data_IF_469407389453
#
_entry.id   IF_469407389453
#
_cell.length_a   1.000
_cell.length_b   1.000
_cell.length_c   1.000
_cell.angle_alpha   90.00
_cell.angle_beta   90.00
_cell.angle_gamma   90.00
#
_symmetry.space_group_name_H-M   'P 1'
#
loop_
_entity.id
_entity.type
_entity.pdbx_description
1 polymer ?
#
# COMPACT_ATOMS: atom_id res chain seq x y z
N UNK A 1 -6.15 0.96 27.49
CA UNK A 1 -4.98 1.10 26.31
C UNK A 1 -5.28 2.41 25.63
N UNK A 2 -4.41 2.98 25.12
CA UNK A 2 -4.58 4.30 24.31
C UNK A 2 -4.57 3.74 22.62
N UNK A 3 -5.77 4.20 21.97
CA UNK A 3 -6.26 4.05 20.59
C UNK A 3 -7.03 5.82 19.84
N UNK A 4 -6.74 5.52 18.92
CA UNK A 4 -7.38 6.81 17.72
C UNK A 4 -8.14 6.43 17.11
N UNK A 5 -9.50 6.92 17.63
CA UNK A 5 -10.63 6.55 17.18
C UNK A 5 -11.39 7.92 16.49
N UNK A 6 -12.23 6.83 15.59
CA UNK A 6 -13.42 7.66 14.65
C UNK A 6 -14.35 7.42 15.53
N UNK A 7 -15.30 8.81 15.59
CA UNK A 7 -16.63 8.67 16.56
C UNK A 7 -17.72 9.22 15.24
N UNK A 8 -17.17 9.98 14.45
CA UNK A 8 -18.02 10.28 13.40
C UNK A 8 -16.72 11.44 11.99
N UNK A 9 -17.87 11.83 11.27
CA UNK A 9 -17.08 12.52 10.28
C UNK A 9 -16.30 13.50 10.37
N UNK A 10 -15.05 13.77 10.98
CA UNK A 10 -14.14 14.92 11.55
C UNK A 10 -13.80 15.08 13.10
N UNK A 11 -14.65 13.67 14.06
CA UNK A 11 -14.02 13.83 15.39
C UNK A 11 -13.20 12.24 15.14
N UNK A 12 -12.09 12.62 15.32
CA UNK A 12 -11.22 11.66 15.61
C UNK A 12 -9.81 12.09 16.52
N UNK A 13 -10.01 11.38 17.41
CA UNK A 13 -9.03 11.57 18.64
C UNK A 13 -8.22 10.25 19.08
N UNK A 14 -7.98 10.72 19.92
CA UNK A 14 -6.90 9.87 20.48
C UNK A 14 -7.46 9.54 22.17
N UNK A 15 -8.13 8.55 23.02
CA UNK A 15 -8.82 8.01 23.96
C UNK A 15 -8.35 6.95 24.66
N UNK A 16 -8.55 6.31 26.05
CA UNK A 16 -8.31 5.16 26.72
C UNK A 16 -9.84 4.67 26.20
N UNK A 17 -9.27 2.99 25.58
CA UNK A 17 -10.13 2.30 25.93
C UNK A 17 -9.79 0.66 26.44
N UNK A 18 -10.60 -0.06 26.64
CA UNK A 18 -10.51 -1.41 27.72
C UNK A 18 -9.35 -2.14 26.50
N UNK A 19 -8.00 -2.78 26.76
CA UNK A 19 -7.15 -3.96 26.43
C UNK A 19 -7.99 -4.74 26.19
N UNK A 20 -8.12 -5.21 24.72
CA UNK A 20 -9.02 -6.46 24.54
C UNK A 20 -8.44 -7.66 25.24
N UNK A 21 -9.04 -8.72 25.50
CA UNK A 21 -8.87 -10.09 25.46
C UNK A 21 -8.91 -11.39 24.35
N UNK A 22 -7.79 -11.88 24.02
CA UNK A 22 -8.17 -13.24 23.14
C UNK A 22 -8.80 -14.11 23.06
N UNK A 23 -9.72 -14.71 22.53
CA UNK A 23 -10.57 -16.06 22.58
C UNK A 23 -10.86 -16.57 21.30
N UNK A 24 -10.77 -18.06 21.49
CA UNK A 24 -10.64 -19.11 20.72
C UNK A 24 -8.86 -19.26 19.78
N UNK A 25 -9.34 -18.42 18.56
CA UNK A 25 -8.36 -18.69 17.24
C UNK A 25 -7.77 -17.20 17.29
N UNK A 26 -8.00 -16.35 18.16
CA UNK A 26 -7.46 -14.66 18.15
C UNK A 26 -6.14 -14.47 18.81
N UNK A 27 -5.54 -13.64 18.02
CA UNK A 27 -3.94 -13.07 18.72
C UNK A 27 -4.47 -11.96 19.09
N UNK A 28 -3.76 -11.12 20.28
CA UNK A 28 -3.65 -9.69 20.10
C UNK A 28 -2.01 -9.40 20.47
N UNK A 29 -1.92 -8.60 19.38
CA UNK A 29 -0.65 -8.04 18.51
C UNK A 29 -0.27 -7.06 19.50
N UNK A 30 0.28 -6.34 20.23
CA UNK A 30 0.89 -5.25 20.36
C UNK A 30 1.53 -4.07 19.32
N UNK A 31 1.27 -3.00 19.05
CA UNK A 31 1.34 -3.05 18.02
C UNK A 31 3.07 -1.70 17.70
N UNK A 32 3.77 -2.46 17.07
CA UNK A 32 4.92 -1.75 16.96
C UNK A 32 5.14 -0.17 16.06
N UNK A 33 4.68 -0.27 15.25
CA UNK A 33 4.06 1.07 13.85
C UNK A 33 2.71 0.40 13.23
N UNK A 34 2.44 1.69 12.68
CA UNK A 34 0.94 1.44 12.02
C UNK A 34 1.24 3.33 10.81
N UNK A 35 1.24 2.50 9.54
CA UNK A 35 1.06 3.56 8.38
C UNK A 35 -0.66 3.81 8.30
N UNK A 36 -0.20 5.47 7.92
CA UNK A 36 -1.29 6.57 7.75
C UNK A 36 -1.58 5.99 5.66
N UNK A 37 -2.15 5.22 5.94
CA UNK A 37 -2.63 5.77 4.20
C UNK A 37 -3.49 6.78 3.54
N UNK A 38 -3.53 6.59 2.39
CA UNK A 38 -4.58 7.83 1.65
C UNK A 38 -5.78 7.60 1.80
N UNK A 39 -6.09 6.40 2.06
CA UNK A 39 -7.13 6.34 2.27
C UNK A 39 -8.15 6.55 3.51
N UNK A 40 -7.07 6.79 4.31
CA UNK A 40 -7.50 7.10 6.09
C UNK A 40 -7.83 8.53 6.05
N UNK A 41 -7.46 9.35 4.89
CA UNK A 41 -7.44 10.98 5.31
C UNK A 41 -8.77 11.28 4.77
N UNK A 42 -9.75 10.65 3.67
CA UNK A 42 -11.22 11.25 3.22
C UNK A 42 -12.30 10.46 4.33
N UNK A 43 -11.21 8.99 4.46
CA UNK A 43 -12.70 8.22 5.66
C UNK A 43 -12.68 9.33 7.02
N UNK A 44 -11.79 9.92 7.11
CA UNK A 44 -11.54 10.56 8.57
C UNK A 44 -12.60 12.31 8.37
N UNK A 45 -12.10 12.58 6.95
CA UNK A 45 -12.81 14.04 6.94
C UNK A 45 -13.74 14.29 6.29
N UNK A 46 -14.23 13.19 5.52
CA UNK A 46 -15.29 12.93 4.09
C UNK A 46 -16.02 11.72 4.09
N UNK A 47 -15.56 11.18 4.10
CA UNK A 47 -16.78 9.99 4.10
C UNK A 47 -17.19 8.77 5.18
N UNK A 48 -16.48 8.86 5.72
CA UNK A 48 -16.90 8.36 7.60
C UNK A 48 -16.23 6.62 7.07
N UNK A 49 -16.78 5.45 7.95
CA UNK A 49 -16.54 4.72 7.84
C UNK A 49 -17.50 4.09 6.97
N UNK A 50 -17.06 2.79 5.94
CA UNK A 50 -18.27 2.15 4.71
C UNK A 50 -19.32 1.72 5.51
N UNK A 51 -19.74 1.07 6.92
CA UNK A 51 -20.51 0.37 7.80
C UNK A 51 -21.34 1.23 8.77
N UNK A 52 -20.90 2.81 8.53
CA UNK A 52 -21.38 3.76 9.77
C UNK A 52 -21.47 3.06 11.04
N UNK A 53 -19.74 2.29 11.09
CA UNK A 53 -20.06 1.66 12.96
C UNK A 53 -19.34 3.13 13.40
N UNK A 54 -19.52 3.69 14.24
CA UNK A 54 -19.02 4.14 15.26
C UNK A 54 -18.58 3.52 16.72
N UNK A 55 -17.78 4.12 17.19
CA UNK A 55 -16.55 4.70 17.47
C UNK A 55 -15.94 3.44 16.52
N UNK A 56 -14.72 3.68 15.40
CA UNK A 56 -13.68 2.54 15.08
C UNK A 56 -12.59 3.18 14.97
N UNK A 57 -11.56 2.17 15.80
CA UNK A 57 -9.92 2.49 15.86
C UNK A 57 -9.53 2.08 14.49
N UNK A 58 -9.29 2.92 13.35
CA UNK A 58 -8.84 3.09 12.08
C UNK A 58 -7.15 2.45 12.08
N UNK A 59 -6.36 2.66 10.51
CA UNK A 59 -5.76 1.87 10.40
C UNK A 59 -5.20 0.52 9.92
N UNK A 60 -4.93 0.24 8.65
CA UNK A 60 -4.84 -1.39 8.33
C UNK A 60 -3.24 -1.69 7.88
N UNK A 61 -2.50 -0.47 7.81
CA UNK A 61 -1.16 -0.68 7.96
C UNK A 61 0.21 -1.09 8.45
N UNK A 62 -0.39 -2.07 9.86
CA UNK A 62 0.49 -2.29 11.10
C UNK A 62 1.58 -3.62 11.10
N UNK A 63 1.94 -4.02 12.25
CA UNK A 63 2.72 -4.90 12.66
C UNK A 63 3.49 -4.35 14.07
N UNK A 64 3.75 -6.06 14.58
CA UNK A 64 3.75 -5.99 15.70
C UNK A 64 4.45 -7.13 16.43
N UNK A 65 4.01 -7.46 17.72
CA UNK A 65 4.34 -8.30 18.37
C UNK A 65 3.08 -9.01 18.95
N UNK A 66 3.28 -10.53 19.01
CA UNK A 66 1.95 -10.76 19.55
C UNK A 66 2.61 -11.52 20.82
N UNK A 67 1.13 -11.01 21.88
CA UNK A 67 1.98 -10.62 23.84
C UNK A 67 0.74 -11.57 24.05
N UNK A 68 -0.43 -12.12 23.44
CA UNK A 68 -1.29 -13.36 23.65
C UNK A 68 -2.19 -13.82 22.67
N UNK A 69 -2.47 -15.21 23.30
CA UNK A 69 -3.51 -15.59 22.58
C UNK A 69 -5.06 -16.59 23.47
N UNK A 70 -5.75 -16.79 22.07
CA UNK A 70 -6.81 -17.91 22.67
C UNK A 70 -6.35 -18.75 22.90
N UNK A 71 -7.50 -19.40 23.54
CA UNK A 71 -7.16 -20.73 24.27
C UNK A 71 -7.11 -21.84 23.31
N UNK A 72 -7.72 -21.84 21.77
CA UNK A 72 -7.68 -22.32 20.29
C UNK A 72 -6.69 -22.33 19.48
N UNK A 73 -5.40 -21.17 19.61
CA UNK A 73 -4.40 -21.00 19.25
C UNK A 73 -3.19 -21.11 19.88
N UNK A 74 -1.98 -21.48 18.73
CA UNK A 74 -0.78 -22.04 19.24
C UNK A 74 -0.02 -20.76 20.24
N UNK A 75 0.35 -21.60 21.21
CA UNK A 75 0.83 -20.41 22.25
C UNK A 75 2.33 -20.04 22.43
N UNK A 76 2.78 -21.08 21.38
CA UNK A 76 4.17 -21.05 20.52
C UNK A 76 4.32 -19.46 19.65
N UNK A 77 3.17 -19.01 19.64
CA UNK A 77 3.14 -18.21 18.71
C UNK A 77 3.36 -16.60 19.83
N UNK A 78 3.41 -16.16 20.87
CA UNK A 78 3.42 -15.57 21.57
C UNK A 78 5.06 -14.86 22.00
N UNK A 79 5.00 -13.55 21.44
CA UNK A 79 6.99 -13.19 21.35
C UNK A 79 7.09 -12.75 20.05
N UNK A 80 6.42 -13.98 18.79
CA UNK A 80 6.59 -14.18 17.50
C UNK A 80 6.23 -11.87 16.70
N UNK A 81 7.17 -11.54 16.00
CA UNK A 81 7.53 -10.15 15.34
C UNK A 81 6.92 -10.61 13.85
N UNK A 82 5.74 -9.33 13.52
CA UNK A 82 5.59 -9.89 12.52
C UNK A 82 4.26 -8.53 11.81
N UNK A 83 3.71 -8.97 10.54
CA UNK A 83 2.89 -7.72 9.75
C UNK A 83 1.53 -8.27 9.96
N UNK A 84 0.56 -8.34 9.77
CA UNK A 84 -0.86 -8.02 9.41
C UNK A 84 -1.43 -8.27 8.19
N UNK A 85 -1.64 -9.02 7.75
CA UNK A 85 -2.68 -9.17 7.06
C UNK A 85 -4.68 -8.66 7.35
N UNK A 86 -4.62 -7.59 7.08
CA UNK A 86 -6.19 -6.60 7.65
C UNK A 86 -7.46 -7.11 7.25
N UNK A 87 -7.14 -7.76 5.60
CA UNK A 87 -8.60 -8.74 4.98
C UNK A 87 -9.01 -9.62 6.11
N UNK A 88 -10.41 -9.52 6.48
CA UNK A 88 -11.36 -10.56 7.08
C UNK A 88 -11.78 -11.18 5.92
N UNK A 89 -11.62 -12.31 5.01
CA UNK A 89 -12.61 -12.79 4.12
C UNK A 89 -13.76 -13.66 4.39
N UNK A 90 -14.76 -13.72 3.63
CA UNK A 90 -15.99 -14.86 4.37
C UNK A 90 -15.44 -15.86 4.35
N UNK A 91 -14.59 -16.63 3.29
CA UNK A 91 -14.52 -18.24 3.23
C UNK A 91 -14.95 -18.93 2.50
N UNK A 92 -16.49 -18.69 2.11
CA UNK A 92 -17.60 -18.97 1.03
C UNK A 92 -18.04 -18.54 -0.25
N UNK A 93 -17.43 -17.23 -0.65
CA UNK A 93 -17.55 -16.77 -1.90
C UNK A 93 -16.69 -17.36 -2.81
N UNK A 94 -17.07 -17.56 -4.49
CA UNK A 94 -16.58 -17.81 -5.43
C UNK A 94 -15.09 -16.95 -5.13
N UNK A 95 -15.08 -16.03 -5.12
CA UNK A 95 -13.40 -14.97 -5.17
C UNK A 95 -12.74 -15.72 -3.88
N UNK A 96 -12.97 -16.56 -2.84
CA UNK A 96 -12.48 -17.31 -1.13
C UNK A 96 -12.34 -19.01 -1.49
N UNK A 97 -12.96 -19.25 -2.79
CA UNK A 97 -12.64 -20.29 -2.89
C UNK A 97 -11.18 -20.77 -3.81
N UNK A 98 -11.47 -19.73 -4.37
CA UNK A 98 -10.32 -19.39 -5.71
C UNK A 98 -8.89 -18.75 -4.81
N UNK A 99 -8.64 -18.36 -3.49
CA UNK A 99 -7.89 -17.94 -2.83
C UNK A 99 -7.81 -16.49 -2.92
N UNK A 100 -8.51 -16.08 -3.55
CA UNK A 100 -8.82 -14.67 -4.16
C UNK A 100 -9.38 -13.66 -2.71
N UNK A 101 -8.79 -13.80 -2.08
CA UNK A 101 -9.14 -13.44 -0.92
C UNK A 101 -9.53 -11.40 -0.76
N UNK A 102 -8.76 -11.27 -1.66
CA UNK A 102 -9.18 -9.51 -1.47
C UNK A 102 -10.04 -8.99 -2.53
N UNK A 103 -10.77 -9.80 -3.12
CA UNK A 103 -11.79 -9.81 -4.20
C UNK A 103 -13.34 -10.14 -3.19
N UNK A 104 -12.92 -10.75 -2.12
CA UNK A 104 -14.45 -11.11 -1.35
C UNK A 104 -15.07 -10.54 -2.17
N UNK A 105 -16.42 -11.55 -1.49
CA UNK A 105 -17.58 -10.47 -1.70
C UNK A 105 -19.04 -9.92 -0.20
N UNK A 106 -18.26 -10.40 0.34
CA UNK A 106 -18.33 -9.56 1.80
C UNK A 106 -17.30 -10.24 3.02
N UNK A 107 -16.35 -9.48 2.95
CA UNK A 107 -15.37 -9.36 3.41
C UNK A 107 -15.29 -8.14 4.75
N UNK A 108 -14.83 -8.33 6.08
CA UNK A 108 -14.08 -7.04 7.24
C UNK A 108 -12.95 -6.78 6.72
N UNK A 109 -12.56 -5.81 7.55
CA UNK A 109 -11.15 -5.45 6.86
C UNK A 109 -10.82 -4.15 8.33
N UNK A 110 -9.48 -4.83 8.93
CA UNK A 110 -9.33 -4.82 10.33
C UNK A 110 -8.60 -2.49 9.97
N UNK A 111 -8.94 -1.79 10.72
CA UNK A 111 -8.97 -0.20 10.44
C UNK A 111 -9.52 0.28 9.55
N UNK A 112 -10.42 -0.29 8.81
CA UNK A 112 -11.31 0.03 8.28
C UNK A 112 -13.18 0.05 8.51
N UNK A 113 -13.42 -1.18 8.85
CA UNK A 113 -14.33 -2.23 9.02
C UNK A 113 -14.54 -2.38 10.60
N UNK A 114 -13.57 -2.43 11.12
CA UNK A 114 -13.03 -3.50 12.95
C UNK A 114 -11.90 -2.27 12.75
N UNK A 115 -11.78 -2.68 14.04
CA UNK A 115 -10.94 -1.70 15.04
C UNK A 115 -9.03 -2.59 14.10
N UNK A 116 -8.46 -1.73 13.60
CA UNK A 116 -7.55 -1.62 13.43
C UNK A 116 -5.68 -1.11 14.29
N UNK A 117 -5.01 -0.88 13.94
CA UNK A 117 -3.72 -0.32 14.19
C UNK A 117 -3.25 0.55 14.98
N UNK A 118 -3.76 1.99 14.68
CA UNK A 118 -4.06 3.13 15.63
C UNK A 118 -4.02 2.84 16.75
N UNK A 119 -3.59 1.95 17.70
CA UNK A 119 -3.92 1.76 19.17
C UNK A 119 -2.23 1.32 19.75
N UNK A 120 -2.15 0.61 21.04
CA UNK A 120 -1.15 0.11 21.78
C UNK A 120 -1.51 -1.48 21.38
N UNK A 121 -2.95 -1.63 21.02
CA UNK A 121 -2.82 -3.85 20.92
C UNK A 121 -3.72 -3.26 20.08
N UNK A 122 -3.80 -4.66 19.16
CA UNK A 122 -5.25 -5.01 18.13
C UNK A 122 -5.46 -6.12 18.41
N UNK A 123 -6.89 -6.62 18.38
CA UNK A 123 -7.38 -7.95 18.45
C UNK A 123 -7.42 -8.21 16.98
N UNK A 124 -6.38 -9.40 16.65
CA UNK A 124 -6.68 -10.07 14.98
C UNK A 124 -7.33 -11.32 15.68
N UNK A 125 -8.21 -12.13 14.32
CA UNK A 125 -9.18 -12.98 14.48
C UNK A 125 -8.61 -14.28 14.26
N UNK A 126 -7.02 -14.21 13.82
CA UNK A 126 -6.82 -15.37 14.10
C UNK A 126 -5.19 -15.96 13.86
N UNK A 127 -4.04 -16.38 13.50
CA UNK A 127 -2.92 -16.78 13.25
C UNK A 127 -2.80 -16.50 11.59
N UNK A 128 -3.51 -17.08 10.75
CA UNK A 128 -3.53 -16.76 9.54
C UNK A 128 -3.73 -15.27 9.13
N UNK A 129 -3.56 -14.52 10.01
CA UNK A 129 -3.31 -13.14 9.83
C UNK A 129 -2.48 -12.53 9.60
N UNK A 130 -1.28 -13.35 10.49
CA UNK A 130 0.00 -12.97 10.91
C UNK A 130 0.90 -13.70 9.96
N UNK A 131 1.87 -12.43 9.45
CA UNK A 131 3.01 -12.80 8.60
C UNK A 131 4.17 -12.57 9.51
N UNK A 132 4.88 -13.90 10.20
CA UNK A 132 5.92 -13.62 10.52
C UNK A 132 7.33 -12.98 10.30
N UNK A 133 8.23 -12.27 10.91
CA UNK A 133 9.46 -12.19 10.27
C UNK A 133 10.45 -12.60 10.85
N UNK A 134 11.24 -13.00 10.46
CA UNK A 134 12.43 -14.42 10.83
C UNK A 134 13.71 -13.22 11.25
N UNK A 135 13.66 -11.90 10.67
CA UNK A 135 14.58 -10.93 11.20
C UNK A 135 14.77 -10.31 12.30
N UNK A 136 15.55 -10.82 13.40
CA UNK A 136 14.93 -9.87 15.05
C UNK A 136 15.49 -8.09 14.98
N UNK A 137 16.22 -7.94 13.36
CA UNK A 137 16.71 -6.81 13.65
C UNK A 137 15.70 -5.87 12.72
N UNK A 138 14.92 -6.41 11.94
CA UNK A 138 14.09 -5.77 11.25
C UNK A 138 13.33 -4.63 12.25
N UNK A 139 12.78 -3.76 11.65
CA UNK A 139 12.19 -2.60 12.33
C UNK A 139 10.77 -2.66 12.50
N UNK A 140 10.10 -2.11 13.64
CA UNK A 140 8.32 -2.34 13.25
C UNK A 140 8.17 -1.33 12.57
N UNK A 141 8.56 -0.32 11.93
CA UNK A 141 8.61 0.86 11.38
C UNK A 141 8.34 0.09 9.53
N UNK A 142 9.38 -0.93 9.56
CA UNK A 142 9.34 -1.87 8.40
C UNK A 142 7.74 -2.82 8.00
N UNK A 143 8.08 -3.65 9.24
CA UNK A 143 6.68 -4.77 9.62
C UNK A 143 5.33 -3.48 8.77
N UNK A 144 5.21 -2.36 9.23
CA UNK A 144 3.88 -1.05 8.74
C UNK A 144 3.94 -0.96 7.68
N UNK A 145 5.31 -1.24 7.00
CA UNK A 145 5.00 -1.10 5.43
C UNK A 145 5.46 -2.55 4.37
N UNK A 146 4.38 -3.26 5.11
CA UNK A 146 4.54 -4.65 4.65
C UNK A 146 3.22 -4.30 3.60
N UNK A 147 1.97 -4.00 4.35
CA UNK A 147 1.14 -3.80 3.28
C UNK A 147 0.89 -3.21 2.08
N UNK A 148 1.39 -1.81 2.12
CA UNK A 148 1.51 -0.84 1.22
C UNK A 148 2.75 -1.77 0.20
N UNK A 149 3.38 -2.24 0.88
CA UNK A 149 4.83 -2.73 -0.17
C UNK A 149 3.98 -4.12 -0.91
N UNK A 150 3.04 -4.95 -0.42
CA UNK A 150 2.11 -5.91 -1.10
C UNK A 150 1.28 -4.98 -1.82
N UNK A 151 0.76 -4.14 -1.92
CA UNK A 151 0.41 -3.69 -3.07
C UNK A 151 1.21 -3.32 -4.21
N UNK A 152 2.52 -2.85 -4.47
CA UNK A 152 2.76 -2.21 -5.13
C UNK A 152 3.46 -3.37 -5.84
N UNK A 153 4.10 -4.84 -5.16
CA UNK A 153 4.25 -6.13 -5.45
C UNK A 153 3.08 -6.63 -6.80
N UNK A 154 2.23 -7.11 -6.42
CA UNK A 154 0.62 -7.06 -6.80
C UNK A 154 0.69 -6.14 -8.28
N UNK A 155 0.63 -5.09 -7.98
CA UNK A 155 0.68 -4.28 -9.66
C UNK A 155 1.67 -4.71 -10.32
N UNK A 156 2.90 -4.97 -9.92
CA UNK A 156 4.56 -5.26 -11.12
C UNK A 156 3.73 -7.13 -11.48
N UNK A 157 3.70 -7.64 -10.79
CA UNK A 157 2.73 -9.44 -10.85
C UNK A 157 2.09 -9.04 -11.45
N UNK A 158 0.54 -8.95 -11.58
CA UNK A 158 -0.07 -8.56 -12.53
C UNK A 158 0.05 -7.84 -13.62
N UNK A 159 1.02 -7.19 -13.81
CA UNK A 159 2.04 -6.18 -14.83
C UNK A 159 1.95 -7.00 -16.01
N UNK A 160 2.85 -8.36 -15.89
CA UNK A 160 3.33 -9.47 -16.83
C UNK A 160 4.53 -8.92 -16.38
N UNK A 161 5.28 -8.40 -16.17
CA UNK A 161 6.91 -7.44 -16.01
C UNK A 161 7.81 -8.83 -16.13
N UNK A 162 8.73 -8.56 -17.55
CA UNK A 162 9.70 -10.26 -17.21
C UNK A 162 10.91 -9.32 -17.37
N UNK A 163 12.39 -9.83 -17.04
CA UNK A 163 13.38 -9.55 -16.89
C UNK A 163 14.13 -8.79 -18.37
N UNK A 164 14.32 -7.71 -18.27
CA UNK A 164 14.50 -6.83 -18.71
C UNK A 164 13.92 -6.00 -19.90
N UNK A 165 12.46 -5.66 -19.87
CA UNK A 165 11.62 -4.82 -20.21
C UNK A 165 11.87 -3.70 -19.58
N UNK A 166 11.60 -2.24 -19.85
CA UNK A 166 11.23 -1.04 -19.58
C UNK A 166 9.66 -0.86 -18.51
N UNK A 167 9.78 -0.70 -17.68
CA UNK A 167 8.71 -0.02 -16.50
C UNK A 167 8.67 1.55 -16.58
N UNK A 168 7.75 1.74 -16.55
CA UNK A 168 6.70 3.59 -16.27
C UNK A 168 5.90 3.81 -14.99
N UNK A 169 6.51 4.53 -14.17
CA UNK A 169 5.35 4.48 -13.02
C UNK A 169 5.09 5.63 -12.79
N UNK A 170 3.34 6.21 -12.99
CA UNK A 170 3.35 7.16 -12.08
C UNK A 170 2.44 7.11 -11.09
N UNK A 171 3.32 8.70 -10.64
CA UNK A 171 3.02 8.75 -9.28
C UNK A 171 4.08 8.16 -8.06
N UNK A 172 5.16 9.59 -7.43
CA UNK A 172 6.49 9.06 -7.00
C UNK A 172 6.22 9.61 -5.82
N UNK A 173 5.48 9.18 -5.31
CA UNK A 173 4.59 8.53 -3.56
C UNK A 173 5.02 7.31 -3.21
N UNK A 174 4.50 6.69 -2.06
CA UNK A 174 5.60 5.41 -1.24
C UNK A 174 4.97 4.58 -2.43
N UNK A 175 3.86 4.08 -2.66
CA UNK A 175 3.59 3.10 -3.26
C UNK A 175 4.13 3.08 -4.78
N UNK A 176 4.32 3.95 -5.75
CA UNK A 176 5.54 4.17 -6.75
C UNK A 176 6.51 3.74 -7.15
N UNK A 177 6.97 4.69 -5.67
CA UNK A 177 8.62 4.31 -5.65
C UNK A 177 8.65 2.76 -4.93
N UNK A 178 8.08 1.84 -4.01
CA UNK A 178 7.72 0.80 -4.17
C UNK A 178 7.92 -0.32 -4.79
N UNK A 179 6.99 0.27 -5.92
CA UNK A 179 6.57 -0.59 -7.04
C UNK A 179 7.79 -0.20 -8.13
N UNK A 180 8.63 0.96 -7.97
CA UNK A 180 10.25 1.16 -9.02
C UNK A 180 10.59 0.02 -8.40
N UNK A 181 11.01 -0.19 -6.78
CA UNK A 181 12.08 -1.09 -6.17
C UNK A 181 11.48 -2.42 -6.76
N UNK A 182 10.35 -2.69 -6.55
CA UNK A 182 9.60 -4.18 -7.24
C UNK A 182 9.98 -3.97 -8.51
N UNK A 183 10.14 -3.29 -9.50
CA UNK A 183 10.15 -3.40 -10.73
C UNK A 183 11.34 -4.09 -10.97
N UNK A 184 12.54 -3.51 -10.45
CA UNK A 184 14.05 -3.38 -10.37
C UNK A 184 14.68 -4.99 -9.81
N UNK A 185 13.83 -5.38 -8.91
CA UNK A 185 13.53 -6.97 -8.49
C UNK A 185 13.50 -7.87 -9.31
N UNK A 186 12.37 -7.53 -9.68
CA UNK A 186 11.67 -8.75 -10.69
C UNK A 186 11.93 -8.36 -12.30
N UNK A 187 13.65 -7.88 -12.54
CA UNK A 187 14.63 -7.72 -13.84
C UNK A 187 13.99 -6.71 -14.56
N UNK A 188 13.52 -5.42 -14.29
CA UNK A 188 12.93 -4.42 -15.13
C UNK A 188 14.37 -3.79 -15.27
N UNK A 189 15.07 -3.26 -17.17
CA UNK A 189 16.04 -3.02 -17.91
C UNK A 189 16.07 -1.50 -17.20
N UNK A 190 14.92 -0.84 -17.53
CA UNK A 190 14.61 0.42 -16.98
C UNK A 190 13.64 0.99 -16.14
N UNK A 191 13.57 1.91 -15.03
CA UNK A 191 12.50 2.02 -14.20
C UNK A 191 12.65 3.61 -14.21
N UNK A 192 11.66 3.97 -14.30
CA UNK A 192 11.36 5.63 -14.47
C UNK A 192 10.14 5.68 -13.63
N UNK A 193 10.00 6.73 -12.80
CA UNK A 193 9.56 7.36 -12.06
C UNK A 193 8.28 8.75 -12.69
N UNK A 194 7.37 8.83 -12.74
CA UNK A 194 6.58 10.28 -13.00
C UNK A 194 5.63 10.83 -11.85
N UNK A 195 5.89 12.08 -11.63
CA UNK A 195 4.81 12.70 -10.96
C UNK A 195 4.48 14.33 -11.31
N UNK A 196 3.85 15.10 -11.32
CA UNK A 196 3.18 16.33 -11.35
C UNK A 196 3.86 17.26 -10.33
N UNK A 197 4.77 17.31 -9.08
CA UNK A 197 5.62 17.60 -8.44
C UNK A 197 6.56 17.28 -8.15
N UNK A 198 7.93 19.08 -8.73
CA UNK A 198 8.67 18.72 -8.14
C UNK A 198 9.43 18.28 -6.84
N UNK A 199 8.80 18.52 -5.76
CA UNK A 199 9.30 17.81 -4.53
C UNK A 199 9.21 16.33 -4.48
N UNK A 200 8.27 15.70 -5.04
CA UNK A 200 8.10 14.11 -4.76
C UNK A 200 8.95 13.69 -6.29
N UNK A 201 9.32 14.63 -7.20
CA UNK A 201 10.53 13.95 -8.20
C UNK A 201 11.54 14.09 -7.66
N UNK A 202 12.06 15.29 -7.09
CA UNK A 202 13.74 15.33 -6.37
C UNK A 202 13.92 14.53 -4.73
N UNK A 203 12.35 14.04 -4.24
CA UNK A 203 12.54 13.00 -3.31
C UNK A 203 12.93 11.96 -3.25
N UNK A 204 12.55 11.32 -5.16
CA UNK A 204 12.63 9.88 -5.73
C UNK A 204 13.98 9.85 -6.27
N UNK A 205 14.77 11.09 -6.90
CA UNK A 205 15.75 11.22 -7.24
C UNK A 205 16.91 10.12 -6.11
N UNK A 206 16.82 11.27 -5.67
CA UNK A 206 17.46 11.48 -4.29
C UNK A 206 17.44 10.00 -3.45
N UNK A 207 16.43 9.13 -3.72
CA UNK A 207 16.21 7.93 -3.51
C UNK A 207 17.24 6.84 -4.60
N UNK A 208 17.78 7.03 -5.77
CA UNK A 208 18.22 6.49 -6.89
C UNK A 208 17.40 6.20 -7.66
N UNK A 209 16.45 6.61 -7.74
CA UNK A 209 15.33 6.71 -8.99
C UNK A 209 15.55 7.59 -10.41
N UNK A 210 15.44 7.16 -11.60
CA UNK A 210 15.46 8.29 -12.42
C UNK A 210 13.34 8.86 -12.15
N UNK A 211 13.47 9.91 -12.37
CA UNK A 211 12.52 10.84 -11.65
C UNK A 211 11.88 12.17 -12.89
N UNK A 212 10.83 12.24 -13.33
CA UNK A 212 10.75 13.63 -13.76
C UNK A 212 8.82 14.19 -13.76
N UNK A 213 9.38 15.38 -14.16
CA UNK A 213 7.99 15.77 -13.75
C UNK A 213 7.26 16.02 -15.46
N UNK A 214 6.31 15.67 -15.32
CA UNK A 214 5.13 15.41 -16.27
C UNK A 214 4.65 16.54 -16.81
N UNK A 215 4.98 17.75 -16.34
CA UNK A 215 4.27 19.10 -16.31
C UNK A 215 5.18 19.85 -17.64
N UNK A 216 6.53 19.39 -16.90
CA UNK A 216 7.76 20.51 -17.10
C UNK A 216 8.90 19.23 -18.57
N UNK A 217 8.40 17.76 -18.69
CA UNK A 217 8.82 17.25 -19.13
C UNK A 217 8.33 16.34 -20.54
N UNK A 218 8.61 16.49 -21.71
CA UNK A 218 8.16 15.20 -22.39
C UNK A 218 8.81 13.37 -22.28
N UNK A 219 7.38 12.88 -21.49
CA UNK A 219 8.08 11.89 -21.03
C UNK A 219 8.67 10.56 -21.57
N UNK A 220 7.64 10.68 -22.95
CA UNK A 220 7.99 9.96 -24.17
C UNK A 220 9.25 9.78 -24.33
N UNK A 221 9.64 11.04 -25.08
CA UNK A 221 10.94 11.86 -25.44
C UNK A 221 12.31 10.71 -24.29
N UNK A 222 12.30 11.57 -23.63
CA UNK A 222 12.91 11.43 -22.14
C UNK A 222 13.18 9.98 -21.65
N UNK A 223 12.02 9.44 -22.10
CA UNK A 223 12.50 7.48 -21.80
C UNK A 223 13.10 6.90 -22.91
N UNK A 224 12.62 7.23 -24.52
CA UNK A 224 13.53 6.87 -25.47
C UNK A 224 14.81 7.56 -25.10
N UNK A 225 15.52 8.48 -25.06
CA UNK A 225 16.70 8.92 -24.81
C UNK A 225 17.71 7.75 -23.76
N UNK A 226 16.70 7.49 -22.38
CA UNK A 226 17.25 6.54 -21.89
C UNK A 226 17.01 5.07 -22.09
N UNK A 227 16.65 4.43 -23.24
CA UNK A 227 16.38 2.86 -23.61
C UNK A 227 16.52 3.08 -24.87
N UNK A 228 17.64 3.47 -25.83
CA UNK A 228 17.96 3.54 -26.59
C UNK A 228 16.68 3.72 -27.96
N UNK A 229 15.72 4.55 -27.67
CA UNK A 229 14.45 4.54 -28.81
C UNK A 229 13.42 4.29 -28.27
N UNK A 230 13.35 3.05 -27.88
CA UNK A 230 12.16 2.13 -27.05
C UNK A 230 11.53 2.96 -26.37
N UNK A 231 9.95 2.45 -26.11
CA UNK A 231 8.97 3.09 -25.07
C UNK A 231 8.93 1.85 -24.18
N UNK A 232 8.25 2.08 -23.11
CA UNK A 232 7.81 1.32 -21.88
C UNK A 232 6.87 0.55 -22.29
N UNK A 233 7.57 -1.10 -21.74
CA UNK A 233 6.37 -2.35 -22.08
C UNK A 233 5.76 -2.79 -21.01
N UNK A 234 5.96 -1.98 -19.56
CA UNK A 234 4.90 -1.80 -18.48
C UNK A 234 4.18 -0.22 -18.13
N UNK A 235 3.51 0.27 -18.15
CA UNK A 235 3.21 1.59 -17.27
C UNK A 235 1.98 1.29 -16.23
N UNK A 236 2.41 1.69 -14.99
CA UNK A 236 1.50 1.32 -13.64
C UNK A 236 1.29 2.80 -13.73
N UNK A 237 -0.20 3.17 -13.77
CA UNK A 237 -0.85 4.32 -13.14
C UNK A 237 -1.39 3.85 -11.49
N UNK A 238 -0.08 4.81 -11.14
CA UNK A 238 -0.71 4.63 -9.94
C UNK A 238 -1.27 5.90 -9.00
N UNK A 239 -1.82 6.67 -9.83
CA UNK A 239 -2.27 8.38 -9.00
C UNK A 239 -3.74 8.14 -9.17
N UNK A 240 -4.43 7.73 -10.02
CA UNK A 240 -5.68 7.77 -10.08
C UNK A 240 -6.45 8.94 -10.92
N UNK A 241 -5.22 9.87 -11.32
CA UNK A 241 -5.81 10.64 -12.29
C UNK A 241 -5.98 10.17 -13.88
N UNK A 242 -7.00 10.55 -14.17
CA UNK A 242 -7.27 10.86 -15.91
C UNK A 242 -6.25 11.13 -17.24
N UNK A 243 -5.40 12.30 -16.19
CA UNK A 243 -4.62 13.21 -16.97
C UNK A 243 -2.72 11.74 -17.10
N UNK A 244 -2.98 11.20 -16.01
CA UNK A 244 -1.85 10.66 -16.44
C UNK A 244 -2.07 8.69 -16.54
N UNK A 245 -3.30 8.28 -16.57
CA UNK A 245 -3.95 7.05 -17.53
C UNK A 245 -3.75 7.65 -18.79
N UNK A 246 -4.21 8.97 -19.64
CA UNK A 246 -4.20 9.36 -20.80
C UNK A 246 -2.62 9.43 -21.36
N UNK A 247 -1.66 10.17 -20.30
CA UNK A 247 -0.22 10.09 -20.71
C UNK A 247 0.49 8.93 -20.92
N UNK A 248 -0.25 8.00 -19.89
CA UNK A 248 0.26 6.47 -19.76
C UNK A 248 0.06 5.87 -20.82
N UNK A 249 -0.91 5.85 -21.62
CA UNK A 249 -1.68 5.23 -22.79
C UNK A 249 -0.68 5.80 -23.69
N UNK A 250 -0.67 6.69 -24.03
CA UNK A 250 0.22 7.73 -25.29
C UNK A 250 1.95 6.88 -25.06
N UNK A 251 2.36 7.01 -23.93
CA UNK A 251 3.56 6.47 -23.39
C UNK A 251 3.68 4.65 -24.06
N UNK A 252 3.22 4.19 -23.83
CA UNK A 252 2.89 2.87 -23.75
C UNK A 252 3.28 2.29 -25.16
N UNK A 253 3.86 1.13 -25.12
CA UNK A 253 4.60 1.16 -26.49
C UNK A 253 3.33 -0.33 -27.13
N UNK A 254 3.53 0.07 -28.40
CA UNK A 254 2.55 -1.77 -28.97
C UNK A 254 2.78 -2.59 -28.29
N UNK A 255 1.72 -3.32 -27.68
CA UNK A 255 1.68 -5.22 -27.25
C UNK A 255 2.05 -4.67 -25.69
N UNK A 256 1.48 -3.50 -25.37
CA UNK A 256 2.22 -2.71 -24.06
C UNK A 256 1.26 -3.35 -23.35
N UNK A 257 1.48 -2.97 -21.79
CA UNK A 257 0.52 -2.98 -20.47
C UNK A 257 0.51 -2.06 -19.71
N UNK A 258 -0.94 -1.54 -19.85
CA UNK A 258 -1.27 -0.45 -18.55
C UNK A 258 -1.78 -0.79 -17.14
N UNK A 259 -1.40 -1.05 -16.08
CA UNK A 259 -1.53 -1.40 -14.84
C UNK A 259 -2.83 -0.29 -14.34
N UNK A 260 -3.74 -0.17 -13.77
CA UNK A 260 -4.72 0.71 -13.06
C UNK A 260 -4.76 0.17 -11.79
N UNK A 261 -3.73 1.02 -11.12
CA UNK A 261 -3.26 0.97 -9.25
C UNK A 261 -3.93 1.76 -8.54
N UNK A 262 -4.11 3.55 -9.02
CA UNK A 262 -4.62 4.33 -8.21
C UNK A 262 -6.05 4.40 -8.37
N UNK A 263 -6.65 4.70 -7.48
CA UNK A 263 -8.16 4.81 -6.97
C UNK A 263 -8.75 6.50 -7.37
N UNK A 264 -9.39 6.29 -8.39
CA UNK A 264 -9.72 7.40 -8.81
C UNK A 264 -10.86 8.40 -8.20
N UNK A 265 -10.93 9.46 -7.79
CA UNK A 265 -11.66 10.25 -6.70
C UNK A 265 -12.88 11.21 -7.84
N UNK A 266 -12.24 11.05 -9.15
CA UNK A 266 -13.23 12.01 -10.09
C UNK A 266 -13.49 11.14 -11.05
N UNK A 267 -14.62 11.23 -12.16
CA UNK A 267 -14.84 10.98 -13.00
C UNK A 267 -13.22 11.12 -14.10
N UNK A 268 -13.02 9.54 -14.92
CA UNK A 268 -12.21 9.80 -15.59
C UNK A 268 -12.52 9.84 -17.71
N UNK A 269 -12.03 10.84 -17.52
CA UNK A 269 -11.97 10.99 -19.11
C UNK A 269 -10.81 10.45 -20.17
N UNK A 270 -11.29 9.53 -21.13
CA UNK A 270 -10.04 9.23 -21.89
C UNK A 270 -10.82 10.05 -23.40
N UNK A 271 -9.27 10.76 -23.67
CA UNK A 271 -9.53 11.78 -25.61
C UNK A 271 -9.51 10.43 -26.51
N UNK A 272 -10.22 10.86 -27.77
CA UNK A 272 -10.13 10.09 -28.65
C UNK A 272 -9.47 9.55 -28.82
N UNK A 273 -8.28 10.88 -29.14
CA UNK A 273 -6.91 9.82 -29.37
C UNK A 273 -6.16 8.95 -28.53
N UNK A 274 -6.67 8.95 -27.52
CA UNK A 274 -5.93 7.67 -26.83
C UNK A 274 -6.98 6.75 -26.78
N UNK A 275 -7.88 6.84 -26.73
CA UNK A 275 -8.88 5.44 -26.70
C UNK A 275 -8.69 5.40 -28.62
N UNK A 276 -8.49 5.59 -29.25
CA UNK A 276 -7.83 5.01 -30.78
C UNK A 276 -6.40 4.33 -30.55
N UNK A 277 -4.96 4.89 -29.35
CA UNK A 277 -4.07 4.34 -29.30
C UNK A 277 -4.54 2.72 -28.47
N UNK A 278 -4.96 2.63 -27.40
CA UNK A 278 -5.18 1.39 -27.01
C UNK A 278 -5.86 0.25 -28.25
N UNK A 279 -6.31 0.66 -28.98
CA UNK A 279 -7.06 -0.02 -30.17
C UNK A 279 -5.43 -0.22 -31.14
N UNK A 280 -4.78 0.61 -31.87
CA UNK A 280 -3.86 0.43 -32.61
C UNK A 280 -2.92 0.04 -31.74
N UNK A 281 -2.84 -0.19 -31.05
CA UNK A 281 -1.02 -0.65 -30.17
C UNK A 281 -1.65 -1.72 -29.24
N UNK A 282 -2.95 -2.18 -29.52
CA UNK A 282 -3.28 -3.46 -29.12
C UNK A 282 -3.14 -3.69 -27.73
N UNK A 283 -2.78 -2.55 -26.63
CA UNK A 283 -2.75 -2.73 -25.19
C UNK A 283 -3.72 -3.41 -24.58
N UNK A 284 -3.21 -3.61 -23.29
CA UNK A 284 -3.97 -4.39 -22.23
C UNK A 284 -3.97 -3.27 -21.47
N UNK A 285 -5.06 -3.06 -21.22
CA UNK A 285 -5.30 -2.45 -19.84
C UNK A 285 -5.94 -3.52 -18.37
N UNK A 286 -5.18 -2.94 -17.38
CA UNK A 286 -5.60 -4.45 -16.34
C UNK A 286 -5.75 -3.87 -14.99
N UNK A 287 -6.44 -3.33 -13.93
CA UNK A 287 -7.10 -2.96 -13.20
C UNK A 287 -6.33 -4.07 -11.88
N UNK A 288 -6.37 -3.84 -10.92
CA UNK A 288 -5.51 -4.29 -10.11
C UNK A 288 -6.28 -3.84 -8.32
N UNK A 289 -6.88 -4.65 -7.72
CA UNK A 289 -7.03 -4.46 -6.19
C UNK A 289 -5.91 -5.19 -5.05
N UNK A 290 -6.00 -4.31 -4.34
CA UNK A 290 -4.87 -5.35 -3.51
C UNK A 290 -4.25 -5.83 -3.64
N UNK A 291 -3.97 -7.03 -2.88
CA UNK A 291 -2.67 -7.64 -2.94
C UNK A 291 -3.24 -9.75 -2.99
N UNK A 292 -2.58 -10.47 -3.24
CA UNK A 292 -2.71 -12.09 -3.30
C UNK A 292 -2.10 -12.25 -1.80
N UNK A 293 -2.65 -12.95 -1.23
CA UNK A 293 -2.47 -13.78 0.30
C UNK A 293 -2.44 -15.48 0.67
N UNK A 294 -2.84 -15.84 -0.87
CA UNK A 294 -2.66 -17.19 -0.94
C UNK A 294 -1.51 -17.64 -1.52
N UNK A 295 -1.54 -19.28 -0.53
CA UNK A 295 -0.33 -19.46 -1.45
C UNK A 295 0.63 -20.13 -2.42
N UNK A 296 -0.79 -20.00 -3.39
CA UNK A 296 -0.54 -20.49 -5.00
C UNK A 296 -1.14 -19.04 -5.86
N UNK A 297 -0.03 -18.64 -6.69
CA UNK A 297 1.01 -18.99 -7.23
C UNK A 297 2.28 -18.83 -6.04
N UNK A 298 2.07 -17.66 -5.77
CA UNK A 298 2.58 -17.08 -4.42
C UNK A 298 1.88 -16.34 -3.35
N UNK A 299 2.44 -16.78 -1.77
CA UNK A 299 1.80 -15.65 -1.24
C UNK A 299 2.78 -14.08 -1.00
N UNK A 300 2.34 -13.12 -1.79
CA UNK A 300 3.05 -11.88 -1.66
C UNK A 300 3.08 -10.93 -0.77
N UNK A 301 2.51 -11.42 0.80
CA UNK A 301 2.75 -11.16 1.89
C UNK A 301 4.21 -11.34 2.49
N UNK A 302 4.26 -12.93 2.64
CA UNK A 302 5.54 -13.79 2.96
C UNK A 302 6.46 -13.39 2.05
N UNK A 303 6.24 -13.27 0.86
CA UNK A 303 7.47 -12.50 -0.10
C UNK A 303 8.29 -11.32 -0.01
N UNK A 304 6.81 -10.53 0.43
CA UNK A 304 7.04 -9.09 0.89
C UNK A 304 7.87 -8.96 1.87
N UNK A 305 7.92 -9.75 3.48
CA UNK A 305 7.87 -10.16 4.35
C UNK A 305 9.82 -10.67 4.29
N UNK A 306 9.77 -11.95 3.43
CA UNK A 306 11.10 -12.44 3.45
C UNK A 306 11.99 -11.12 2.78
N UNK A 307 11.61 -10.63 1.43
CA UNK A 307 12.51 -9.65 0.79
C UNK A 307 12.93 -8.05 1.57
N UNK A 308 12.24 -8.16 2.84
CA UNK A 308 12.18 -6.96 3.60
C UNK A 308 13.15 -7.51 4.57
N UNK A 309 13.35 -8.76 4.94
CA UNK A 309 14.55 -9.77 6.41
C UNK A 309 15.50 -10.04 5.53
N UNK A 310 15.33 -10.05 4.38
CA UNK A 310 16.95 -10.69 3.71
C UNK A 310 17.50 -8.75 3.34
N UNK A 311 17.03 -7.95 3.55
CA UNK A 311 17.48 -6.58 2.85
C UNK A 311 17.66 -5.96 1.04
N UNK A 312 16.61 -7.08 1.08
CA UNK A 312 16.24 -6.69 -0.41
C UNK A 312 15.60 -5.74 -1.04
N UNK A 313 14.64 -6.05 -0.34
CA UNK A 313 13.76 -4.32 -0.32
C UNK A 313 14.16 -3.56 0.97
N UNK A 314 14.04 -2.28 0.72
CA UNK A 314 13.64 -1.26 1.59
C UNK A 314 12.81 -0.23 1.33
N UNK A 315 12.39 0.14 2.68
CA UNK A 315 10.65 0.71 2.51
C UNK A 315 11.09 2.29 3.52
N UNK A 316 12.06 1.86 4.64
CA UNK A 316 11.94 2.86 5.96
C UNK A 316 12.69 4.22 5.26
N UNK A 317 13.21 4.22 3.94
CA UNK A 317 13.29 5.76 3.94
C UNK A 317 12.76 6.28 2.92
N UNK A 318 11.26 5.78 3.05
CA UNK A 318 10.17 7.04 2.11
C UNK A 318 9.21 6.94 3.34
N UNK A 319 9.78 6.64 5.07
CA UNK A 319 9.01 7.30 5.93
C UNK A 319 9.38 8.69 6.73
N UNK A 320 8.82 9.77 6.25
CA UNK A 320 9.20 11.07 6.47
C UNK A 320 8.90 11.56 7.75
N UNK A 321 7.70 11.34 8.26
CA UNK A 321 6.67 11.29 9.48
C UNK A 321 6.39 10.19 10.65
N UNK A 322 7.29 10.67 12.04
CA UNK A 322 7.38 9.23 12.78
C UNK A 322 6.10 10.44 14.12
N UNK A 323 5.09 9.68 14.70
CA UNK A 323 3.98 10.47 15.28
C UNK A 323 4.10 9.17 16.57
N UNK A 324 3.69 9.38 17.78
CA UNK A 324 3.10 9.26 19.02
C UNK A 324 1.54 8.94 18.39
N UNK A 325 1.01 7.68 19.33
CA UNK A 325 -0.49 8.03 18.81
C UNK A 325 -1.31 9.52 19.35
N UNK A 326 -1.03 9.80 20.41
CA UNK A 326 -1.35 11.28 20.84
C UNK A 326 -1.37 11.97 19.69
N UNK A 327 -0.71 12.47 19.39
CA UNK A 327 -0.18 13.54 17.55
C UNK A 327 -0.93 13.05 16.20
N UNK A 328 -1.26 11.49 15.96
CA UNK A 328 -1.85 10.84 14.91
C UNK A 328 -3.03 11.54 14.22
N UNK A 329 -4.27 11.78 15.21
CA UNK A 329 -5.43 12.80 14.67
C UNK A 329 -4.77 14.35 13.96
N UNK A 330 -3.74 14.81 14.91
CA UNK A 330 -3.38 16.63 14.65
C UNK A 330 -2.67 16.08 12.88
N UNK A 331 -1.78 14.97 13.35
CA UNK A 331 -1.08 14.63 11.91
C UNK A 331 -1.92 14.39 10.52
N UNK A 332 -3.21 13.44 10.45
CA UNK A 332 -4.16 13.13 9.50
C UNK A 332 -4.58 14.43 9.28
N UNK A 333 -5.22 15.92 9.95
CA UNK A 333 -5.27 16.85 9.88
C UNK A 333 -4.42 17.77 9.25
N UNK A 334 -3.39 17.78 9.85
CA UNK A 334 -2.40 18.72 9.14
C UNK A 334 -1.65 17.94 7.36
N UNK A 335 -2.17 16.39 7.38
CA UNK A 335 -1.96 15.88 5.82
C UNK A 335 -3.61 16.37 4.85
N UNK A 336 -4.64 16.36 5.83
CA UNK A 336 -5.78 16.98 5.36
C UNK A 336 -5.92 18.30 4.52
N UNK A 337 -5.25 19.04 5.35
CA UNK A 337 -5.17 20.42 5.15
C UNK A 337 -3.70 20.97 4.34
N UNK A 338 -3.21 20.10 4.02
CA UNK A 338 -1.71 20.37 3.13
C UNK A 338 -0.70 21.21 4.21
N UNK A 339 -0.88 21.14 5.37
CA UNK A 339 0.22 21.76 5.81
C UNK A 339 1.28 21.10 6.21
N UNK A 340 1.65 19.79 5.96
CA UNK A 340 3.04 19.51 5.70
C UNK A 340 2.71 18.16 4.20
N UNK A 341 4.09 17.99 4.17
CA UNK A 341 3.89 17.15 2.58
C UNK A 341 4.81 15.97 3.20
N UNK A 342 4.24 14.77 2.80
CA UNK A 342 4.62 13.51 3.40
C UNK A 342 4.94 12.74 1.93
N UNK A 343 6.11 11.88 1.89
CA UNK A 343 6.03 10.49 1.17
C UNK A 343 5.05 9.53 1.94
N UNK A 344 5.67 8.75 3.53
CA UNK A 344 4.62 8.07 4.29
C UNK A 344 5.05 9.08 5.89
N UNK A 345 3.31 8.87 6.31
CA UNK A 345 3.55 9.42 7.58
C UNK A 345 2.93 7.78 8.85
N UNK A 346 3.81 7.55 9.45
CA UNK A 346 3.20 6.52 10.48
C UNK A 346 3.15 6.94 12.16
N UNK A 347 2.57 5.88 12.44
CA UNK A 347 2.55 5.72 13.81
C UNK A 347 3.74 5.10 14.71
N UNK A 348 4.72 5.10 15.43
CA UNK A 348 5.42 4.56 15.98
C UNK A 348 5.65 4.66 17.47
N UNK A 349 5.93 3.16 18.19
CA UNK A 349 6.24 3.18 19.21
C UNK A 349 7.46 3.92 20.08
N UNK A 350 8.76 3.90 18.97
CA UNK A 350 9.61 4.85 18.74
C UNK A 350 9.66 6.41 18.96
N UNK A 351 8.53 6.96 18.18
CA UNK A 351 8.39 8.05 17.98
C UNK A 351 8.85 9.45 19.49
N UNK A 352 9.43 9.94 19.34
CA UNK A 352 9.50 11.15 20.12
C UNK A 352 8.66 12.03 20.29
#
# INVERSE_FOLDING_TARGET
>A
MKACQLFKIGDFRTVEVEKPVPHGKQILVKIGACGICGSDIPRVFELGTSKQKYPLTIGHEFGGEIVAVGEEADPKLVGKRGAIFPCIPCRKCGPCESGDYAMCLDYDYLGSRSDGGFAEYCLVPSDWHFVESTNPNLSDDALAMVEPCTVAQHAIRKSGLTAGQNLLVFGAGPIGQMAARWGKIFGASTVVLVDVLDEKVEFARARGHIAFNSMTTDIAAEFKKLTGGKLPDVVIEGTGSGAALGLGIECCKTFGTVVLMGNPHRDTTIKLAQHSQILRKELVLRGIWNSHYAQSPINEWQYTVQMLDEGRMQVEDLITHRSTLDNIPQLCEDIYTHKVSICKAIYSKNAK
#
